data_IF_022033764995
#
_entry.id   IF_022033764995
#
_cell.length_a   1.000
_cell.length_b   1.000
_cell.length_c   1.000
_cell.angle_alpha   90.00
_cell.angle_beta   90.00
_cell.angle_gamma   90.00
#
_symmetry.space_group_name_H-M   'P 1'
#
loop_
_entity.id
_entity.type
_entity.pdbx_description
1 polymer ?
#
# COMPACT_ATOMS: atom_id res chain seq x y z
N UNK A 1 -25.74 63.99 37.91
CA UNK A 1 -24.08 64.32 38.41
C UNK A 1 -22.96 63.79 37.84
N UNK A 2 -22.02 63.56 36.93
CA UNK A 2 -21.44 62.86 36.25
C UNK A 2 -20.16 62.67 37.49
N UNK A 3 -19.38 61.41 37.77
CA UNK A 3 -18.39 61.31 37.83
C UNK A 3 -17.56 61.12 37.18
N UNK A 4 -16.35 61.49 36.54
CA UNK A 4 -15.70 60.89 35.44
C UNK A 4 -14.02 60.51 36.40
N UNK A 5 -14.20 59.67 36.58
CA UNK A 5 -12.47 58.68 36.82
C UNK A 5 -11.65 58.99 35.62
N UNK A 6 -10.60 59.67 35.52
CA UNK A 6 -9.16 59.58 34.53
C UNK A 6 -8.63 58.47 35.29
N UNK A 7 -7.89 57.81 34.34
CA UNK A 7 -6.50 56.96 34.30
C UNK A 7 -5.34 57.13 33.50
N UNK A 8 -4.83 56.98 34.39
CA UNK A 8 -3.24 57.82 33.25
C UNK A 8 -2.65 56.73 32.09
N UNK A 9 -1.90 56.80 31.13
CA UNK A 9 -1.05 56.23 30.36
C UNK A 9 0.30 56.30 30.81
N UNK A 10 1.02 54.66 31.04
CA UNK A 10 1.67 54.18 31.09
C UNK A 10 2.45 53.72 29.76
N UNK A 11 3.45 54.30 29.43
CA UNK A 11 4.46 53.96 28.27
C UNK A 11 5.14 53.21 28.39
N UNK A 12 5.33 52.18 28.79
CA UNK A 12 6.64 51.35 29.12
C UNK A 12 6.69 49.96 27.96
N UNK A 13 7.02 49.52 26.83
CA UNK A 13 7.81 49.08 26.21
C UNK A 13 7.74 47.89 27.01
N UNK A 14 7.36 46.50 26.28
CA UNK A 14 7.84 44.75 26.23
C UNK A 14 7.25 44.81 24.82
N UNK A 15 8.49 44.68 24.21
CA UNK A 15 8.08 43.89 22.80
C UNK A 15 7.86 42.21 23.32
N UNK A 16 7.12 41.85 23.78
CA UNK A 16 6.42 40.53 23.78
C UNK A 16 6.72 39.81 21.75
N UNK A 17 7.57 39.12 21.32
CA UNK A 17 7.49 38.40 20.25
C UNK A 17 6.69 37.84 20.79
N UNK A 18 5.30 37.58 19.88
CA UNK A 18 4.45 36.58 19.51
C UNK A 18 5.09 35.23 19.43
N UNK A 19 5.35 34.46 20.03
CA UNK A 19 5.55 32.80 19.63
C UNK A 19 3.67 32.52 18.99
N UNK A 20 3.91 32.80 17.59
CA UNK A 20 3.18 32.00 17.27
C UNK A 20 3.33 30.34 17.12
N UNK A 21 2.40 29.69 18.35
CA UNK A 21 2.12 28.30 18.39
C UNK A 21 1.09 28.00 17.38
N UNK A 22 1.60 27.96 16.03
CA UNK A 22 0.64 27.07 15.56
C UNK A 22 0.78 26.17 15.55
N UNK A 23 -0.40 25.47 15.99
CA UNK A 23 -0.69 24.13 16.50
C UNK A 23 -0.48 22.77 15.10
N UNK A 24 0.41 22.60 15.11
CA UNK A 24 0.61 21.69 13.55
C UNK A 24 1.03 20.21 14.54
N UNK A 25 -0.27 20.11 14.77
CA UNK A 25 -0.57 18.32 15.07
C UNK A 25 -0.44 17.68 13.11
N UNK A 26 0.39 17.61 13.05
CA UNK A 26 0.48 16.86 11.30
C UNK A 26 0.07 15.66 11.79
N UNK A 27 -0.56 14.33 11.25
CA UNK A 27 -0.97 12.99 11.48
C UNK A 27 0.12 12.67 10.49
N UNK A 28 0.56 11.62 10.54
CA UNK A 28 1.58 10.20 10.17
C UNK A 28 1.76 10.44 8.73
N UNK A 29 0.65 10.83 7.98
CA UNK A 29 0.61 10.48 6.58
C UNK A 29 1.02 12.13 5.70
N UNK A 30 1.60 13.25 6.88
CA UNK A 30 1.66 14.68 6.52
C UNK A 30 3.07 14.65 6.85
N UNK A 31 3.84 15.03 6.12
CA UNK A 31 5.33 15.97 6.20
C UNK A 31 5.38 17.19 5.45
N UNK A 32 6.18 18.12 6.31
CA UNK A 32 6.33 19.39 5.88
C UNK A 32 8.09 19.30 5.16
N UNK A 33 8.54 19.92 4.31
CA UNK A 33 9.82 20.13 3.68
C UNK A 33 10.39 21.40 4.24
N UNK A 34 11.76 21.16 4.62
CA UNK A 34 12.74 22.38 5.29
C UNK A 34 13.28 22.57 4.14
N UNK A 35 12.89 24.25 3.85
CA UNK A 35 13.70 25.06 3.04
C UNK A 35 15.35 25.63 3.79
N UNK A 36 16.47 25.00 3.27
CA UNK A 36 17.38 25.33 4.37
C UNK A 36 18.26 26.44 3.29
N UNK A 37 18.64 27.34 3.80
CA UNK A 37 19.50 28.54 2.95
C UNK A 37 20.81 28.37 3.94
N UNK A 38 21.79 28.57 3.52
CA UNK A 38 23.46 28.05 3.41
C UNK A 38 23.62 29.41 3.35
N UNK A 39 24.65 30.79 3.94
CA UNK A 39 25.70 31.39 3.51
C UNK A 39 27.50 31.06 3.97
N UNK A 40 28.26 31.06 3.47
CA UNK A 40 29.12 30.96 3.61
C UNK A 40 30.08 31.68 2.76
N UNK A 41 31.30 32.21 3.52
CA UNK A 41 33.19 33.43 2.60
C UNK A 41 33.05 31.83 1.91
N UNK A 42 33.58 31.82 1.01
CA UNK A 42 34.77 30.50 0.36
C UNK A 42 36.11 31.30 0.66
N UNK A 43 37.24 30.55 1.33
CA UNK A 43 38.38 30.08 1.64
C UNK A 43 39.24 30.45 0.02
N UNK A 44 38.87 30.29 -1.14
CA UNK A 44 39.95 30.15 -1.69
C UNK A 44 39.41 31.37 -2.52
N UNK A 45 38.38 31.61 -3.11
CA UNK A 45 37.97 33.02 -3.81
C UNK A 45 37.61 33.95 -3.28
N UNK A 46 37.09 33.99 -1.60
CA UNK A 46 36.97 35.32 -1.22
C UNK A 46 35.24 35.56 -1.45
N UNK A 47 34.48 35.08 -1.79
CA UNK A 47 33.57 35.29 -2.59
C UNK A 47 32.21 34.43 -1.32
N UNK A 48 31.60 35.38 -1.19
CA UNK A 48 30.03 35.32 -0.34
C UNK A 48 29.39 34.07 -1.28
N UNK A 49 29.18 32.96 -1.14
CA UNK A 49 28.61 31.87 -1.55
C UNK A 49 26.76 31.78 -0.56
N UNK A 50 26.06 31.67 -1.55
CA UNK A 50 24.61 31.61 -0.84
C UNK A 50 23.93 30.48 -1.69
N UNK A 51 23.40 29.82 -1.06
CA UNK A 51 22.95 28.17 -1.52
C UNK A 51 21.54 28.00 -0.56
N UNK A 52 20.70 27.39 -1.24
CA UNK A 52 19.11 27.59 -0.57
C UNK A 52 18.14 26.49 -1.64
N UNK A 53 17.70 25.49 -1.01
CA UNK A 53 16.99 24.67 -1.51
C UNK A 53 15.85 24.02 -0.61
N UNK A 54 14.49 22.96 -0.86
CA UNK A 54 13.68 22.62 -0.22
C UNK A 54 14.93 20.69 0.08
N UNK A 55 15.44 20.82 0.55
CA UNK A 55 16.51 19.44 0.88
C UNK A 55 16.44 18.75 2.02
N UNK A 56 15.48 19.37 2.69
CA UNK A 56 15.23 18.64 4.33
C UNK A 56 13.45 18.10 4.57
N UNK A 57 13.50 16.92 5.91
CA UNK A 57 11.63 17.13 5.85
C UNK A 57 12.60 17.06 7.49
N UNK A 58 10.94 18.14 8.11
CA UNK A 58 10.94 18.44 9.18
C UNK A 58 10.33 16.91 9.79
N UNK A 59 10.73 16.83 11.25
CA UNK A 59 10.42 15.68 12.33
C UNK A 59 8.92 15.63 12.58
N UNK A 60 8.39 15.01 13.64
CA UNK A 60 6.91 14.98 14.26
C UNK A 60 6.93 16.09 15.43
N UNK A 61 8.08 16.68 15.60
CA UNK A 61 7.60 17.73 16.48
C UNK A 61 7.92 19.04 16.05
N UNK A 62 8.55 20.42 16.78
CA UNK A 62 8.36 21.60 16.23
C UNK A 62 8.67 21.86 14.61
N UNK A 63 7.82 22.44 14.51
CA UNK A 63 7.90 23.39 12.97
C UNK A 63 7.74 24.38 12.85
N UNK A 64 8.75 24.98 12.76
CA UNK A 64 9.18 26.57 12.87
C UNK A 64 10.35 27.04 12.21
N UNK A 65 10.47 28.52 11.73
CA UNK A 65 11.90 29.22 11.27
C UNK A 65 12.72 28.52 12.40
N UNK A 66 13.78 28.53 11.95
CA UNK A 66 15.35 28.84 12.85
C UNK A 66 16.86 29.50 11.76
N UNK A 67 17.91 29.59 13.19
CA UNK A 67 18.50 30.46 12.21
C UNK A 67 19.64 30.11 13.00
N UNK A 68 20.95 30.25 12.36
CA UNK A 68 22.24 30.21 13.47
C UNK A 68 23.44 29.93 13.03
N UNK A 69 24.86 29.91 13.37
CA UNK A 69 25.24 29.18 12.54
C UNK A 69 25.65 27.47 12.98
N UNK A 70 26.12 27.19 11.71
CA UNK A 70 25.88 25.79 11.78
C UNK A 70 27.29 25.42 12.22
N UNK A 71 27.59 24.24 13.40
CA UNK A 71 28.71 23.32 13.96
C UNK A 71 28.30 22.22 13.69
N UNK A 72 29.47 21.23 12.99
CA UNK A 72 29.49 19.92 13.55
C UNK A 72 29.83 19.24 14.76
N UNK A 73 28.94 18.59 14.93
CA UNK A 73 29.00 17.88 16.53
C UNK A 73 29.72 17.46 16.75
N UNK A 74 30.94 17.04 17.18
CA UNK A 74 31.99 16.34 17.87
C UNK A 74 31.58 15.97 19.27
N UNK A 75 31.72 14.32 19.55
CA UNK A 75 32.15 13.57 20.61
C UNK A 75 32.52 14.14 21.50
N UNK A 76 33.13 13.42 22.78
CA UNK A 76 33.96 14.17 23.45
C UNK A 76 35.31 13.33 23.40
N UNK A 77 35.16 12.23 22.18
CA UNK A 77 36.85 11.42 21.87
C UNK A 77 37.06 12.51 20.70
N UNK A 78 36.13 13.34 20.03
CA UNK A 78 37.15 14.09 18.82
C UNK A 78 36.26 13.40 17.53
N UNK A 79 36.01 11.92 17.61
CA UNK A 79 36.07 11.30 16.16
C UNK A 79 34.50 10.91 15.72
N UNK A 80 33.66 11.16 16.74
CA UNK A 80 31.96 10.97 16.46
C UNK A 80 31.42 12.14 16.35
N UNK A 81 30.53 12.30 15.07
CA UNK A 81 29.66 13.58 14.52
C UNK A 81 27.98 12.95 15.27
N UNK A 82 28.01 12.17 16.14
CA UNK A 82 26.43 11.06 15.98
C UNK A 82 25.72 12.19 17.08
N UNK A 83 26.35 12.73 18.22
CA UNK A 83 25.74 13.87 18.94
C UNK A 83 25.02 12.88 20.32
N UNK A 84 25.51 12.26 20.63
CA UNK A 84 25.08 11.10 21.70
C UNK A 84 25.75 11.28 22.85
N UNK A 85 26.51 11.98 22.81
CA UNK A 85 27.21 13.11 24.25
C UNK A 85 26.25 13.64 24.76
N UNK A 86 26.52 13.78 26.01
CA UNK A 86 25.77 15.28 26.44
C UNK A 86 26.25 16.60 26.56
N UNK A 87 27.76 16.55 26.13
CA UNK A 87 28.04 17.39 26.07
C UNK A 87 29.21 17.58 24.89
N UNK A 88 28.50 18.65 23.95
CA UNK A 88 29.63 19.18 23.15
C UNK A 88 31.13 19.44 22.98
N UNK A 89 32.17 19.09 22.42
CA UNK A 89 33.35 19.38 22.65
C UNK A 89 33.84 20.58 21.81
N UNK A 90 32.74 20.85 20.60
CA UNK A 90 33.09 21.90 19.92
C UNK A 90 33.25 23.24 20.28
N UNK A 91 33.65 24.71 19.73
CA UNK A 91 34.04 25.91 20.33
C UNK A 91 32.33 26.55 19.98
N UNK A 92 31.25 26.30 20.55
CA UNK A 92 30.28 26.75 20.52
C UNK A 92 29.90 28.39 20.59
N UNK A 93 29.43 28.60 19.65
CA UNK A 93 29.09 30.26 19.78
C UNK A 93 28.68 30.49 21.55
N UNK A 94 28.75 31.69 21.99
CA UNK A 94 29.08 32.78 22.84
C UNK A 94 27.55 32.66 23.28
N UNK A 95 26.27 32.55 24.07
CA UNK A 95 25.51 33.06 24.26
C UNK A 95 25.64 34.46 24.04
N UNK A 96 24.53 35.12 23.26
CA UNK A 96 22.96 34.75 23.22
C UNK A 96 22.83 34.37 21.23
N UNK A 97 24.38 34.27 20.61
CA UNK A 97 24.60 33.48 19.39
C UNK A 97 24.00 32.64 19.32
N UNK A 98 23.03 32.40 18.27
CA UNK A 98 21.99 30.80 18.35
C UNK A 98 23.17 30.28 17.30
N UNK A 99 22.65 29.10 17.14
CA UNK A 99 23.31 27.99 16.32
C UNK A 99 22.53 26.88 16.26
N UNK A 100 22.92 26.12 14.99
CA UNK A 100 22.33 24.96 14.46
C UNK A 100 23.44 23.35 14.52
N UNK A 101 22.47 22.76 15.23
CA UNK A 101 23.41 21.75 15.27
C UNK A 101 22.99 20.60 14.25
N UNK A 102 24.35 20.35 13.79
CA UNK A 102 24.55 19.12 12.33
C UNK A 102 25.45 17.81 12.66
N UNK A 103 24.12 16.68 12.99
CA UNK A 103 24.79 15.47 13.56
C UNK A 103 24.58 14.70 12.26
N UNK A 104 25.44 13.40 12.50
CA UNK A 104 24.88 12.59 11.69
C UNK A 104 24.50 10.93 12.60
N UNK A 105 23.10 10.60 11.43
CA UNK A 105 22.62 9.17 11.97
C UNK A 105 23.04 8.25 12.44
N UNK A 106 22.92 7.41 13.03
CA UNK A 106 23.32 6.19 13.77
C UNK A 106 23.76 6.39 15.52
N UNK A 107 24.43 5.86 16.05
CA UNK A 107 24.96 5.40 17.30
C UNK A 107 23.40 5.02 18.25
N UNK A 108 22.96 6.20 18.41
CA UNK A 108 22.17 6.13 19.34
C UNK A 108 20.67 7.02 18.97
N UNK A 109 19.55 7.08 19.44
CA UNK A 109 18.54 7.83 19.27
C UNK A 109 18.05 8.71 18.84
N UNK A 110 16.90 8.86 17.77
CA UNK A 110 16.80 10.68 17.34
C UNK A 110 16.77 11.14 18.66
N UNK A 111 15.36 10.66 19.63
CA UNK A 111 15.61 11.73 20.62
C UNK A 111 16.87 12.23 21.45
N UNK A 112 17.71 11.02 21.69
CA UNK A 112 18.71 11.36 22.79
C UNK A 112 20.07 12.35 21.89
N UNK A 113 19.97 12.78 21.03
CA UNK A 113 20.57 13.48 19.63
C UNK A 113 19.69 14.81 19.59
N UNK A 114 18.69 15.40 19.23
CA UNK A 114 17.85 16.40 20.10
C UNK A 114 17.57 17.01 21.55
N UNK A 115 17.64 15.76 22.33
CA UNK A 115 17.90 16.37 23.89
C UNK A 115 19.20 16.86 24.14
N UNK A 116 20.20 16.22 23.63
CA UNK A 116 21.16 16.57 23.52
C UNK A 116 21.97 18.13 23.33
N UNK A 117 21.14 18.46 21.95
CA UNK A 117 21.25 19.47 21.36
C UNK A 117 20.59 20.90 22.10
N UNK A 118 19.51 20.52 22.25
CA UNK A 118 18.50 21.44 23.24
C UNK A 118 18.85 21.78 24.50
N UNK A 119 20.07 20.45 24.96
CA UNK A 119 20.37 20.82 26.63
C UNK A 119 21.69 21.79 26.15
N UNK A 120 22.64 21.95 25.20
CA UNK A 120 24.01 22.27 24.65
C UNK A 120 23.03 24.22 24.06
N UNK A 121 21.69 24.47 24.22
CA UNK A 121 21.55 25.66 23.94
C UNK A 121 21.87 25.80 22.46
N UNK A 122 21.01 24.84 21.27
CA UNK A 122 20.91 24.92 20.24
C UNK A 122 19.49 25.22 19.85
N UNK A 123 19.54 26.04 18.33
CA UNK A 123 18.50 26.70 18.01
C UNK A 123 17.27 25.83 17.10
N UNK A 124 18.14 25.00 16.86
CA UNK A 124 17.78 23.81 15.98
C UNK A 124 18.55 22.83 15.66
N UNK A 125 18.12 21.38 15.32
CA UNK A 125 19.28 20.39 15.07
C UNK A 125 18.94 19.70 13.32
N UNK A 126 19.75 19.81 12.89
CA UNK A 126 19.99 18.95 11.45
C UNK A 126 20.71 17.80 11.99
N UNK A 127 20.24 16.61 11.19
CA UNK A 127 19.92 15.31 11.24
C UNK A 127 20.41 14.70 9.80
N UNK A 128 21.49 14.22 9.09
CA UNK A 128 21.95 13.53 8.14
C UNK A 128 22.03 11.99 8.02
N UNK A 129 21.63 12.03 6.31
CA UNK A 129 21.39 10.35 6.43
C UNK A 129 23.10 9.72 6.64
N UNK A 130 23.27 8.38 6.95
CA UNK A 130 24.41 7.50 6.70
C UNK A 130 24.24 7.24 4.89
N UNK A 131 22.85 6.16 4.96
CA UNK A 131 22.16 5.97 3.67
C UNK A 131 22.28 6.99 2.06
N UNK A 132 22.21 6.65 0.92
CA UNK A 132 21.23 7.10 0.10
C UNK A 132 20.46 6.86 -0.04
N UNK A 133 19.11 7.79 -1.01
CA UNK A 133 17.83 6.82 -1.28
C UNK A 133 16.92 8.01 -0.18
N UNK A 134 15.62 7.44 0.07
CA UNK A 134 14.41 8.31 0.30
C UNK A 134 14.46 8.65 1.69
N UNK A 135 14.25 10.20 2.10
CA UNK A 135 14.59 10.44 3.34
C UNK A 135 12.90 10.19 3.97
N UNK A 136 12.95 9.56 5.04
CA UNK A 136 12.11 8.82 6.09
C UNK A 136 11.66 10.34 7.04
N UNK A 137 10.80 10.26 7.19
CA UNK A 137 10.44 11.70 8.41
C UNK A 137 10.75 10.70 9.49
N UNK A 138 11.23 11.73 10.32
CA UNK A 138 11.79 11.07 12.12
C UNK A 138 10.79 11.28 13.22
N UNK A 139 10.42 10.29 13.26
CA UNK A 139 9.23 10.46 14.38
C UNK A 139 10.26 10.63 16.24
N UNK A 140 9.83 12.12 16.74
CA UNK A 140 10.48 12.00 17.88
C UNK A 140 9.21 11.89 19.70
N UNK A 141 9.92 11.23 20.35
CA UNK A 141 9.11 11.02 21.61
C UNK A 141 9.03 11.21 22.88
N UNK A 142 10.45 12.33 22.65
CA UNK A 142 11.15 12.47 23.52
C UNK A 142 10.36 14.34 24.20
N UNK A 143 10.42 14.77 25.53
CA UNK A 143 9.46 15.73 25.76
C UNK A 143 9.69 17.42 25.26
N UNK A 144 10.36 17.37 24.81
CA UNK A 144 11.18 18.95 24.36
C UNK A 144 11.04 18.75 22.80
N UNK A 145 10.56 17.63 22.15
CA UNK A 145 10.01 17.31 20.60
C UNK A 145 9.17 18.89 19.80
N UNK A 146 8.29 19.68 20.86
CA UNK A 146 7.74 20.73 20.14
C UNK A 146 8.45 21.86 20.85
N UNK A 147 10.22 22.39 21.07
CA UNK A 147 10.35 23.22 21.79
C UNK A 147 11.99 23.33 20.58
N UNK A 148 12.17 22.37 19.87
CA UNK A 148 13.83 22.42 19.34
C UNK A 148 13.28 22.36 17.66
N UNK A 149 13.58 22.72 16.59
CA UNK A 149 13.32 22.57 15.69
C UNK A 149 14.60 21.28 14.75
N UNK A 150 13.61 20.87 13.99
CA UNK A 150 14.58 19.60 13.82
C UNK A 150 14.09 19.02 12.45
N UNK A 151 15.47 18.57 11.94
CA UNK A 151 15.02 18.37 10.64
C UNK A 151 16.09 17.43 9.47
N UNK A 152 15.52 16.35 9.00
CA UNK A 152 16.33 15.70 8.45
C UNK A 152 16.67 16.09 6.98
N UNK A 153 17.85 15.19 6.59
CA UNK A 153 18.62 15.58 4.87
C UNK A 153 19.37 14.82 4.47
N UNK A 154 19.44 14.68 3.51
CA UNK A 154 20.08 13.54 2.60
C UNK A 154 21.38 13.47 2.75
N UNK A 155 21.85 12.63 2.74
CA UNK A 155 23.89 12.11 3.22
C UNK A 155 25.01 12.92 2.17
N UNK A 156 24.59 13.09 1.11
CA UNK A 156 25.12 14.26 0.18
C UNK A 156 24.83 15.02 0.65
N UNK A 157 23.75 15.83 1.03
CA UNK A 157 23.98 17.82 1.22
C UNK A 157 24.66 17.58 2.69
N UNK A 158 24.18 16.50 3.68
CA UNK A 158 25.02 16.61 4.94
C UNK A 158 26.52 16.32 5.06
N UNK A 159 26.91 15.97 4.50
CA UNK A 159 28.56 15.55 4.19
C UNK A 159 28.86 16.64 3.07
N UNK A 160 28.80 17.04 2.60
CA UNK A 160 28.74 18.32 1.80
C UNK A 160 29.11 19.16 3.05
N UNK A 161 27.69 20.08 3.82
CA UNK A 161 27.86 20.86 4.89
C UNK A 161 28.96 20.08 6.03
N UNK A 162 28.93 19.13 6.03
CA UNK A 162 29.88 18.63 7.16
C UNK A 162 31.35 19.20 6.63
N UNK A 163 31.77 18.72 5.25
CA UNK A 163 32.73 19.17 4.73
C UNK A 163 33.51 20.19 5.26
N UNK A 164 32.63 21.68 4.57
CA UNK A 164 32.74 23.27 4.96
C UNK A 164 32.90 23.32 6.46
N UNK A 165 31.87 23.06 6.97
CA UNK A 165 32.30 23.02 8.63
C UNK A 165 33.61 22.81 8.99
N UNK A 166 33.92 21.57 9.01
CA UNK A 166 34.91 21.06 9.73
C UNK A 166 36.41 21.73 8.60
N UNK A 167 36.16 22.43 7.48
CA UNK A 167 37.50 22.75 6.94
C UNK A 167 37.71 24.21 8.21
N UNK A 168 36.92 24.79 8.97
CA UNK A 168 37.01 25.99 9.88
C UNK A 168 35.98 27.15 8.99
N UNK A 169 35.68 27.11 7.71
CA UNK A 169 34.30 28.14 7.34
C UNK A 169 33.65 28.89 8.28
N UNK A 170 33.41 29.78 8.63
CA UNK A 170 32.20 29.87 9.41
C UNK A 170 30.63 29.97 8.22
N UNK A 171 30.24 28.90 8.81
CA UNK A 171 28.34 28.51 7.98
C UNK A 171 27.42 29.26 8.50
N UNK A 172 26.58 30.83 8.36
CA UNK A 172 25.30 30.55 8.47
C UNK A 172 24.14 29.75 7.96
N UNK A 173 23.39 29.52 9.09
CA UNK A 173 22.17 28.38 8.62
C UNK A 173 20.35 29.09 8.43
N UNK A 174 19.90 28.79 7.56
CA UNK A 174 18.03 29.48 7.94
C UNK A 174 17.91 28.19 7.38
N UNK A 175 16.98 28.05 8.21
CA UNK A 175 15.79 27.16 8.15
C UNK A 175 14.03 27.46 8.07
N UNK A 176 13.67 27.45 7.09
CA UNK A 176 12.16 27.70 7.06
C UNK A 176 11.35 26.97 6.74
N UNK A 177 10.24 26.16 7.27
CA UNK A 177 9.07 25.72 6.55
C UNK A 177 9.01 25.68 5.16
N UNK A 178 8.61 24.90 4.61
CA UNK A 178 8.53 24.92 2.80
C UNK A 178 6.97 24.62 2.77
N UNK A 179 7.24 23.32 1.47
CA UNK A 179 6.14 23.18 1.16
C UNK A 179 5.79 21.71 2.26
N UNK A 180 3.87 21.48 2.50
CA UNK A 180 3.06 20.85 3.13
C UNK A 180 3.06 19.91 2.11
N UNK A 181 3.05 18.54 2.60
CA UNK A 181 2.71 17.30 1.73
C UNK A 181 1.96 16.85 2.53
N UNK A 182 0.94 16.35 1.88
CA UNK A 182 -0.25 15.69 2.34
C UNK A 182 0.23 14.28 1.56
N UNK A 183 0.15 12.92 2.03
CA UNK A 183 0.50 11.64 1.33
C UNK A 183 -0.89 10.83 0.74
N UNK A 184 -0.92 12.39 -0.16
CA UNK A 184 -2.15 11.99 -1.06
C UNK A 184 -1.72 10.90 -2.13
N UNK A 185 -2.88 10.03 -1.85
CA UNK A 185 -3.12 8.80 -3.19
C UNK A 185 -2.02 8.09 -3.89
N UNK A 186 -1.71 7.09 -2.31
CA UNK A 186 -1.57 5.94 -2.55
C UNK A 186 -2.81 5.16 -2.13
N UNK A 187 -3.85 5.62 -1.77
CA UNK A 187 -5.16 5.42 -1.69
C UNK A 187 -5.85 4.98 -3.16
N UNK A 188 -5.67 5.79 -3.92
CA UNK A 188 -6.26 5.62 -5.63
C UNK A 188 -5.80 4.06 -6.44
N UNK A 189 -4.17 3.75 -5.59
CA UNK A 189 -3.63 2.50 -6.46
C UNK A 189 -4.35 1.27 -5.54
N UNK A 190 -4.36 1.88 -4.38
CA UNK A 190 -4.91 0.56 -3.27
C UNK A 190 -6.10 0.47 -3.54
N UNK A 191 -7.19 1.45 -3.35
CA UNK A 191 -8.82 1.44 -4.23
C UNK A 191 -8.56 0.51 -4.92
N UNK A 192 -8.06 0.88 -6.53
CA UNK A 192 -7.85 0.34 -7.75
C UNK A 192 -7.69 -1.22 -7.34
N UNK A 193 -6.28 -1.32 -6.84
CA UNK A 193 -5.96 -3.09 -6.69
C UNK A 193 -7.12 -3.52 -5.74
N UNK A 194 -7.94 -3.29 -5.05
CA UNK A 194 -8.58 -3.60 -4.09
C UNK A 194 -9.88 -3.99 -4.98
N UNK A 195 -10.74 -3.03 -5.87
CA UNK A 195 -11.56 -3.48 -6.87
C UNK A 195 -11.14 -4.07 -7.77
N UNK A 196 -9.85 -4.13 -8.36
CA UNK A 196 -9.74 -5.38 -9.52
C UNK A 196 -9.40 -6.34 -9.16
N UNK A 197 -8.55 -6.32 -7.63
CA UNK A 197 -8.57 -8.32 -6.77
C UNK A 197 -10.04 -8.47 -6.45
N UNK A 198 -11.00 -7.64 -5.64
CA UNK A 198 -12.60 -8.30 -5.15
C UNK A 198 -13.09 -8.73 -6.95
N UNK A 199 -12.90 -7.74 -8.13
CA UNK A 199 -13.62 -8.13 -9.03
C UNK A 199 -13.56 -9.63 -9.37
N UNK A 200 -12.03 -9.78 -9.30
CA UNK A 200 -11.24 -11.13 -9.86
C UNK A 200 -11.72 -12.53 -9.11
N UNK A 201 -11.63 -11.96 -7.35
CA UNK A 201 -12.55 -13.14 -6.79
C UNK A 201 -14.11 -13.44 -7.08
N UNK A 202 -14.91 -12.11 -7.31
CA UNK A 202 -16.27 -12.61 -7.64
C UNK A 202 -16.08 -13.62 -8.59
N UNK A 203 -15.87 -13.57 -10.04
CA UNK A 203 -15.81 -13.89 -11.00
C UNK A 203 -15.60 -15.15 -11.23
N UNK A 204 -14.27 -15.37 -10.42
CA UNK A 204 -13.84 -17.25 -10.19
C UNK A 204 -14.62 -17.79 -9.19
N UNK A 205 -15.79 -17.05 -8.25
CA UNK A 205 -16.56 -17.43 -7.38
C UNK A 205 -18.18 -17.97 -8.29
N UNK A 206 -18.33 -17.24 -9.03
CA UNK A 206 -19.38 -17.07 -9.77
C UNK A 206 -19.17 -18.29 -10.91
N UNK A 207 -17.97 -18.52 -11.16
CA UNK A 207 -17.58 -19.17 -12.30
C UNK A 207 -17.93 -20.75 -11.74
N UNK A 208 -17.13 -20.76 -10.87
CA UNK A 208 -17.03 -22.26 -9.88
C UNK A 208 -18.46 -22.64 -9.55
N UNK A 209 -19.84 -21.74 -9.21
CA UNK A 209 -20.80 -22.08 -8.77
C UNK A 209 -21.32 -22.61 -10.02
N UNK A 210 -21.21 -21.64 -11.25
CA UNK A 210 -21.82 -22.30 -13.02
C UNK A 210 -21.08 -23.47 -12.84
N UNK A 211 -19.78 -23.70 -12.57
CA UNK A 211 -19.47 -24.95 -12.80
C UNK A 211 -19.98 -26.12 -12.35
N UNK A 212 -20.42 -26.31 -10.79
CA UNK A 212 -20.61 -27.04 -9.97
C UNK A 212 -22.21 -27.39 -10.24
N UNK A 213 -23.03 -26.22 -10.80
CA UNK A 213 -24.66 -27.07 -10.58
C UNK A 213 -24.28 -27.24 -12.40
N UNK A 214 -23.64 -26.79 -13.25
CA UNK A 214 -23.45 -27.68 -14.47
C UNK A 214 -23.21 -29.16 -14.50
N UNK A 215 -22.23 -29.46 -13.88
CA UNK A 215 -21.63 -30.66 -13.43
C UNK A 215 -22.88 -31.34 -12.41
N UNK A 216 -23.51 -31.21 -12.07
CA UNK A 216 -24.57 -31.81 -10.66
C UNK A 216 -26.02 -32.17 -11.84
N UNK A 217 -26.17 -31.15 -12.61
CA UNK A 217 -27.18 -30.69 -13.34
C UNK A 217 -26.68 -31.85 -14.72
N UNK A 218 -25.67 -31.74 -14.76
CA UNK A 218 -25.43 -33.03 -16.26
C UNK A 218 -25.26 -34.55 -15.66
N UNK A 219 -24.96 -34.59 -14.60
CA UNK A 219 -25.08 -36.07 -13.44
C UNK A 219 -26.52 -36.31 -13.67
N UNK A 220 -27.07 -35.57 -12.81
CA UNK A 220 -28.75 -35.72 -12.74
C UNK A 220 -29.56 -36.11 -13.82
N UNK A 221 -29.11 -35.24 -15.09
CA UNK A 221 -29.78 -35.19 -16.49
C UNK A 221 -29.11 -36.82 -16.78
N UNK A 222 -28.05 -36.92 -17.05
CA UNK A 222 -27.08 -38.16 -17.79
C UNK A 222 -28.45 -39.57 -16.77
N UNK A 223 -28.31 -39.13 -15.86
CA UNK A 223 -29.09 -40.44 -14.40
C UNK A 223 -30.38 -40.80 -14.60
N UNK A 224 -31.13 -39.42 -15.05
CA UNK A 224 -32.61 -39.35 -15.17
C UNK A 224 -32.68 -40.43 -16.51
N UNK A 225 -31.95 -39.87 -18.09
CA UNK A 225 -31.80 -40.43 -18.50
C UNK A 225 -31.69 -42.22 -19.16
N UNK A 226 -30.66 -42.25 -17.75
CA UNK A 226 -30.82 -43.69 -18.31
C UNK A 226 -31.41 -44.63 -17.33
N UNK A 227 -32.08 -44.20 -16.34
CA UNK A 227 -33.45 -44.77 -15.99
C UNK A 227 -34.61 -44.63 -16.79
N UNK A 228 -34.64 -43.28 -17.56
CA UNK A 228 -35.73 -43.87 -18.61
C UNK A 228 -35.87 -44.69 -20.35
N UNK A 229 -34.55 -44.76 -20.66
CA UNK A 229 -34.15 -45.74 -21.65
C UNK A 229 -34.25 -47.00 -21.14
N UNK A 230 -33.62 -47.37 -19.83
CA UNK A 230 -33.86 -48.72 -18.90
C UNK A 230 -35.52 -48.98 -19.18
N UNK A 231 -36.24 -47.89 -18.61
CA UNK A 231 -37.53 -48.50 -18.32
C UNK A 231 -38.36 -48.75 -20.09
N UNK A 232 -37.85 -47.70 -20.86
CA UNK A 232 -38.25 -48.09 -22.14
C UNK A 232 -38.04 -49.28 -22.85
N UNK A 233 -36.65 -50.00 -22.51
CA UNK A 233 -36.05 -51.01 -23.47
C UNK A 233 -36.96 -52.20 -22.43
N UNK A 234 -37.33 -52.17 -20.65
CA UNK A 234 -38.24 -53.30 -20.22
C UNK A 234 -39.31 -52.86 -20.79
N UNK A 235 -39.97 -51.89 -21.40
CA UNK A 235 -41.66 -51.78 -21.46
C UNK A 235 -41.34 -52.51 -23.07
N UNK A 236 -40.25 -52.21 -23.70
CA UNK A 236 -40.29 -53.06 -24.93
C UNK A 236 -40.09 -54.46 -24.95
N UNK A 237 -39.13 -55.12 -23.85
CA UNK A 237 -38.64 -56.59 -23.98
C UNK A 237 -40.42 -57.09 -23.16
N UNK A 238 -40.61 -56.54 -22.82
CA UNK A 238 -42.21 -56.81 -22.35
C UNK A 238 -43.43 -57.07 -23.28
N UNK A 239 -43.33 -56.15 -24.10
CA UNK A 239 -44.40 -56.06 -24.76
C UNK A 239 -43.92 -56.94 -25.94
N UNK A 240 -42.86 -57.30 -26.61
CA UNK A 240 -42.24 -58.34 -27.16
C UNK A 240 -42.21 -59.76 -26.73
N UNK A 241 -42.44 -59.87 -25.44
CA UNK A 241 -42.52 -61.36 -24.88
C UNK A 241 -43.63 -61.66 -25.44
N UNK A 242 -45.14 -60.96 -25.37
CA UNK A 242 -46.51 -61.20 -25.26
C UNK A 242 -47.00 -61.22 -26.42
N UNK A 243 -46.60 -61.31 -27.81
CA UNK A 243 -46.00 -61.42 -28.60
C UNK A 243 -46.46 -62.86 -28.99
N UNK A 244 -47.52 -63.93 -29.56
CA UNK A 244 -47.58 -65.13 -29.93
C UNK A 244 -46.76 -65.63 -30.25
N UNK A 245 -45.95 -66.95 -30.04
CA UNK A 245 -45.47 -67.25 -31.01
C UNK A 245 -45.74 -69.01 -31.63
N UNK A 246 -46.38 -68.94 -32.96
CA UNK A 246 -46.36 -69.83 -34.12
C UNK A 246 -45.18 -70.33 -35.02
N UNK A 247 -44.97 -71.74 -34.90
CA UNK A 247 -44.20 -72.92 -35.65
C UNK A 247 -45.26 -72.96 -37.01
N UNK A 248 -44.33 -72.67 -37.90
CA UNK A 248 -44.71 -72.77 -39.00
C UNK A 248 -44.38 -74.58 -39.10
N UNK A 249 -45.48 -74.44 -40.29
CA UNK A 249 -46.07 -76.42 -40.52
C UNK A 249 -46.06 -76.39 -41.99
N UNK A 250 -45.23 -77.75 -42.56
CA UNK A 250 -45.22 -78.20 -43.65
C UNK A 250 -46.60 -77.45 -44.93
N UNK A 251 -47.34 -76.75 -44.55
CA UNK A 251 -48.76 -76.91 -45.26
C UNK A 251 -48.76 -75.32 -45.29
N UNK A 252 -47.73 -74.57 -44.71
CA UNK A 252 -48.25 -73.15 -44.06
C UNK A 252 -48.18 -72.38 -45.92
N UNK A 253 -49.17 -71.67 -46.03
CA UNK A 253 -48.75 -70.65 -47.61
C UNK A 253 -48.00 -69.92 -47.46
N UNK A 254 -47.08 -69.09 -46.55
CA UNK A 254 -46.15 -68.36 -46.11
C UNK A 254 -45.28 -68.74 -46.59
N UNK A 255 -44.72 -70.35 -46.69
CA UNK A 255 -43.54 -71.36 -47.34
C UNK A 255 -43.48 -71.45 -48.83
N UNK A 256 -45.15 -71.74 -49.07
CA UNK A 256 -45.57 -71.90 -50.45
C UNK A 256 -45.57 -70.58 -51.44
N UNK A 257 -45.16 -68.81 -50.73
CA UNK A 257 -44.99 -67.98 -51.00
C UNK A 257 -43.53 -67.36 -51.20
N UNK A 258 -42.50 -68.20 -50.81
CA UNK A 258 -41.72 -67.67 -50.52
C UNK A 258 -41.21 -66.80 -49.65
N UNK A 259 -42.17 -66.06 -48.99
CA UNK A 259 -41.93 -65.12 -47.97
C UNK A 259 -40.58 -65.19 -47.53
N UNK A 260 -39.89 -63.90 -46.76
CA UNK A 260 -38.58 -63.59 -45.98
C UNK A 260 -39.07 -62.80 -44.26
N UNK A 261 -38.38 -62.93 -43.52
CA UNK A 261 -38.71 -62.31 -42.36
C UNK A 261 -38.12 -61.09 -42.80
N UNK A 262 -39.48 -60.19 -41.96
CA UNK A 262 -38.96 -58.86 -41.80
C UNK A 262 -37.66 -57.93 -41.09
N UNK A 263 -37.06 -58.84 -40.71
CA UNK A 263 -35.86 -58.30 -39.39
C UNK A 263 -34.46 -58.84 -39.80
N UNK A 264 -35.02 -60.23 -40.21
CA UNK A 264 -33.42 -60.71 -40.96
C UNK A 264 -33.39 -61.10 -42.40
N UNK A 265 -34.33 -60.55 -42.65
CA UNK A 265 -34.39 -60.91 -44.17
C UNK A 265 -34.32 -62.17 -45.01
N UNK A 266 -33.89 -63.44 -44.03
CA UNK A 266 -33.74 -64.77 -44.58
C UNK A 266 -35.60 -65.13 -44.71
N UNK A 267 -35.12 -66.55 -45.70
CA UNK A 267 -36.16 -67.09 -46.21
C UNK A 267 -37.13 -68.28 -45.42
N UNK A 268 -38.24 -68.47 -44.76
CA UNK A 268 -38.45 -69.12 -44.01
C UNK A 268 -38.54 -70.62 -44.08
N UNK A 269 -38.06 -71.26 -42.89
CA UNK A 269 -37.84 -72.70 -42.89
C UNK A 269 -39.01 -73.73 -41.96
N UNK A 270 -39.05 -74.68 -42.46
CA UNK A 270 -40.03 -75.87 -41.51
C UNK A 270 -39.57 -75.60 -40.46
N UNK A 271 -40.46 -75.82 -39.26
CA UNK A 271 -39.91 -75.34 -38.02
C UNK A 271 -39.62 -74.03 -37.33
N UNK A 272 -39.92 -73.13 -37.93
CA UNK A 272 -39.29 -71.72 -37.52
C UNK A 272 -40.44 -71.66 -36.30
N UNK A 273 -39.75 -70.55 -35.92
CA UNK A 273 -40.56 -70.14 -34.34
C UNK A 273 -41.15 -68.12 -34.95
N UNK A 274 -42.02 -68.54 -35.41
CA UNK A 274 -42.58 -66.82 -35.65
C UNK A 274 -43.51 -66.02 -34.69
N UNK A 275 -43.23 -64.80 -34.40
CA UNK A 275 -43.58 -63.97 -33.82
C UNK A 275 -44.61 -62.99 -34.87
N UNK A 276 -46.02 -63.33 -34.79
CA UNK A 276 -46.87 -62.47 -35.93
C UNK A 276 -46.90 -60.64 -35.16
N UNK A 277 -46.41 -59.97 -35.84
CA UNK A 277 -46.34 -58.80 -35.31
C UNK A 277 -47.66 -58.25 -35.15
N UNK A 278 -48.30 -57.45 -33.99
CA UNK A 278 -49.53 -57.16 -34.40
C UNK A 278 -50.02 -55.34 -35.47
N UNK A 279 -50.17 -55.80 -36.37
CA UNK A 279 -50.64 -54.77 -37.09
C UNK A 279 -51.99 -54.20 -36.81
N UNK A 280 -51.64 -52.48 -36.56
CA UNK A 280 -52.25 -51.43 -36.58
C UNK A 280 -53.48 -51.16 -37.82
N UNK A 281 -54.18 -51.80 -38.39
CA UNK A 281 -55.10 -51.56 -39.02
C UNK A 281 -56.55 -50.89 -38.41
N UNK A 282 -56.43 -49.41 -38.15
CA UNK A 282 -57.46 -48.48 -37.89
C UNK A 282 -58.35 -48.52 -39.04
N UNK A 283 -59.50 -49.74 -38.69
CA UNK A 283 -60.80 -49.56 -39.85
C UNK A 283 -61.78 -49.20 -38.76
N UNK A 284 -62.31 -47.78 -39.38
CA UNK A 284 -63.22 -47.25 -39.07
C UNK A 284 -64.75 -48.21 -40.61
#
# INVERSE_FOLDING_TARGET
MESKCCYYYDLHRRSQSHRIHSDWSLHDDEYVLAYINVTYTDPVSGAVIHQGGEIGKFSTGLVASARGRLVHVRSRNGTAHHGCDGRYENDLPPAPQPWVALVRRGLCNFDVKVENAYRNNASAVLIYDYKEGELHRIHLTQRHKDTIVTVFIPKTQGEDLAHITDSGVDVLMQITPGKHFRYADNNLNKTSVLFVSVSFILLMVISLAWLLFYYVQRFRYIHARDQLTKRLVCAAKKAVCRIPVRILKTDDAQLAEGECCAVCLEPYRVSDHLRALPCRQDHN
#
